data_IF_324125281669
#
_entry.id   IF_324125281669
#
_cell.length_a   1.000
_cell.length_b   1.000
_cell.length_c   1.000
_cell.angle_alpha   90.00
_cell.angle_beta   90.00
_cell.angle_gamma   90.00
#
_symmetry.space_group_name_H-M   'P 1'
#
loop_
_entity.id
_entity.type
_entity.pdbx_description
1 polymer ?
#
# COMPACT_ATOMS: atom_id res chain seq x y z
N UNK A 1 -15.64 17.23 15.89
CA UNK A 1 -14.05 16.51 14.37
C UNK A 1 -14.28 15.32 14.20
N UNK A 2 -14.56 15.18 12.82
CA UNK A 2 -14.78 13.98 12.06
C UNK A 2 -13.92 12.57 12.02
N UNK A 3 -13.95 11.98 12.43
CA UNK A 3 -12.65 10.73 12.46
C UNK A 3 -11.97 10.33 11.28
N UNK A 4 -10.98 10.33 11.15
CA UNK A 4 -9.80 9.75 9.83
C UNK A 4 -10.81 8.83 9.37
N UNK A 5 -10.50 8.77 8.68
CA UNK A 5 -10.81 7.22 7.22
C UNK A 5 -9.49 6.79 6.92
N UNK A 6 -9.46 5.79 6.49
CA UNK A 6 -8.16 5.05 6.22
C UNK A 6 -8.81 4.10 4.75
N UNK A 7 -8.00 4.57 3.57
CA UNK A 7 -8.33 3.75 2.68
C UNK A 7 -6.79 2.91 2.07
N UNK A 8 -7.26 2.19 1.05
CA UNK A 8 -6.26 1.33 0.09
C UNK A 8 -6.02 1.44 -1.06
N UNK A 9 -5.17 2.53 -1.38
CA UNK A 9 -4.58 3.16 -2.87
C UNK A 9 -3.81 1.72 -3.58
N UNK A 10 -4.31 1.38 -4.51
CA UNK A 10 -3.50 0.07 -5.50
C UNK A 10 -3.47 0.03 -6.75
N UNK A 11 -1.85 0.03 -7.37
CA UNK A 11 -1.24 -0.25 -8.52
C UNK A 11 0.10 -0.69 -8.44
N UNK A 12 0.03 -1.60 -9.46
CA UNK A 12 1.09 -2.73 -10.09
C UNK A 12 1.33 -3.42 -8.35
N UNK A 13 2.53 -3.34 -8.08
CA UNK A 13 2.76 -4.40 -6.80
C UNK A 13 2.43 -3.18 -5.63
N UNK A 14 1.70 -1.95 -6.10
CA UNK A 14 2.37 -0.87 -4.46
C UNK A 14 0.36 -1.14 -3.80
N UNK A 15 1.02 -0.87 -2.48
CA UNK A 15 -0.12 -1.18 -1.99
C UNK A 15 -0.31 0.13 -0.66
N UNK A 16 -0.68 1.34 -0.80
CA UNK A 16 -0.34 2.29 0.10
C UNK A 16 -2.00 2.69 0.89
N UNK A 17 -1.59 2.78 2.20
CA UNK A 17 -2.81 3.13 3.56
C UNK A 17 -1.95 4.26 3.33
N UNK A 18 -3.38 5.16 2.96
CA UNK A 18 -3.98 6.53 2.76
C UNK A 18 -4.98 7.27 4.17
N UNK A 19 -4.54 8.38 4.42
CA UNK A 19 -5.31 8.51 5.85
C UNK A 19 -5.95 9.64 5.35
N UNK A 20 -7.23 10.00 5.61
CA UNK A 20 -8.29 10.80 4.50
C UNK A 20 -9.30 11.62 5.51
N UNK A 21 -9.73 12.76 5.68
CA UNK A 21 -10.75 13.07 5.95
C UNK A 21 -12.19 12.57 5.22
N UNK A 22 -13.33 12.50 6.08
CA UNK A 22 -14.50 12.42 5.40
C UNK A 22 -14.82 13.55 4.40
N UNK A 23 -14.56 15.09 4.77
CA UNK A 23 -14.87 15.59 4.25
C UNK A 23 -13.68 16.32 2.49
N UNK A 24 -12.71 15.14 2.68
CA UNK A 24 -11.69 15.79 1.05
C UNK A 24 -12.43 15.75 0.18
N UNK A 25 -11.96 16.89 -0.84
CA UNK A 25 -11.93 16.56 -1.76
C UNK A 25 -11.57 15.47 -2.69
N UNK A 26 -11.79 15.42 -3.73
CA UNK A 26 -10.84 14.30 -4.54
C UNK A 26 -9.49 14.58 -5.20
N UNK A 27 -9.53 16.31 -5.39
CA UNK A 27 -8.39 16.64 -5.20
C UNK A 27 -7.33 16.63 -4.41
N UNK A 28 -7.75 16.37 -3.25
CA UNK A 28 -7.18 16.72 -1.71
C UNK A 28 -6.34 15.08 -1.79
N UNK A 29 -7.25 14.29 -2.21
CA UNK A 29 -7.26 12.58 -1.91
C UNK A 29 -6.02 12.23 -2.73
N UNK A 30 -5.89 13.04 -3.80
CA UNK A 30 -4.66 12.82 -5.16
C UNK A 30 -3.87 13.70 -4.54
N UNK A 31 -3.72 14.54 -4.04
CA UNK A 31 -2.70 15.21 -3.85
C UNK A 31 -1.89 14.25 -2.37
N UNK A 32 -2.56 14.13 -1.58
CA UNK A 32 -2.43 13.26 -0.13
C UNK A 32 -1.31 11.77 -1.00
N UNK A 33 -2.23 11.12 -2.12
CA UNK A 33 -1.59 9.92 -2.57
C UNK A 33 -0.01 10.23 -3.53
N UNK A 34 0.06 11.70 -4.11
CA UNK A 34 1.10 11.76 -4.40
C UNK A 34 2.29 12.65 -3.64
N UNK A 35 2.10 12.74 -2.76
CA UNK A 35 2.72 13.26 -1.59
C UNK A 35 3.33 11.84 -1.24
N UNK A 36 2.47 11.14 -0.89
CA UNK A 36 2.89 9.55 -0.12
C UNK A 36 3.62 8.99 -0.83
N UNK A 37 3.61 9.05 -2.09
CA UNK A 37 4.52 8.38 -3.08
C UNK A 37 6.15 8.68 -3.09
N UNK A 38 5.87 9.91 -2.99
CA UNK A 38 7.29 11.05 -3.11
C UNK A 38 7.06 11.20 -4.52
N UNK A 39 5.92 11.27 -5.61
CA UNK A 39 5.69 11.63 -6.95
C UNK A 39 6.10 12.94 -7.25
N UNK A 40 6.40 13.60 -8.47
CA UNK A 40 6.22 14.18 -8.82
C UNK A 40 4.70 14.68 -10.42
N UNK A 41 3.72 13.65 -9.04
CA UNK A 41 3.13 13.57 -10.71
C UNK A 41 1.87 14.98 -10.03
N UNK A 42 1.32 15.65 -11.23
CA UNK A 42 0.29 16.65 -10.87
C UNK A 42 -1.33 16.10 -10.42
N UNK A 43 -2.69 16.82 -10.15
CA UNK A 43 -3.67 15.54 -9.86
C UNK A 43 -4.39 15.56 -11.00
N UNK A 44 -4.08 16.09 -12.04
CA UNK A 44 -4.06 16.04 -13.75
C UNK A 44 -3.80 14.73 -14.05
N UNK A 45 -2.43 14.14 -14.16
CA UNK A 45 -1.61 13.55 -14.22
C UNK A 45 -2.43 11.79 -13.45
N UNK A 46 -3.62 11.88 -12.39
CA UNK A 46 -3.66 10.62 -11.77
C UNK A 46 -5.17 10.65 -11.92
N UNK A 47 -5.24 9.46 -12.05
CA UNK A 47 -6.79 9.60 -11.98
C UNK A 47 -7.29 7.75 -11.23
N UNK A 48 -8.36 8.32 -10.29
CA UNK A 48 -8.92 7.60 -9.14
C UNK A 48 -9.89 6.60 -9.70
N UNK A 49 -9.93 5.12 -9.24
CA UNK A 49 -10.50 4.43 -10.22
C UNK A 49 -11.23 3.35 -8.52
N UNK A 50 -12.70 2.86 -8.59
CA UNK A 50 -13.21 2.16 -7.78
C UNK A 50 -13.64 0.59 -8.69
N UNK A 51 -13.94 -0.16 -8.02
CA UNK A 51 -14.50 -1.67 -8.56
C UNK A 51 -15.92 -0.89 -8.99
N UNK A 52 -15.94 -1.52 -10.50
CA UNK A 52 -17.16 -1.51 -11.24
C UNK A 52 -18.49 -2.77 -10.39
N UNK A 53 -19.26 -2.78 -11.82
CA UNK A 53 -20.43 -3.71 -11.11
C UNK A 53 -19.73 -5.13 -11.21
N UNK A 54 -18.45 -5.59 -12.21
CA UNK A 54 -18.37 -6.72 -12.30
C UNK A 54 -16.72 -6.99 -12.01
N UNK A 55 -16.26 -7.97 -11.49
CA UNK A 55 -15.22 -8.22 -11.35
C UNK A 55 -14.37 -8.26 -12.67
N UNK A 56 -13.06 -6.88 -12.15
CA UNK A 56 -12.12 -6.27 -13.01
C UNK A 56 -12.41 -5.19 -14.35
N UNK A 57 -14.05 -4.88 -13.92
CA UNK A 57 -14.00 -4.04 -14.33
C UNK A 57 -14.25 -2.78 -13.19
N UNK A 58 -14.15 -1.59 -13.69
CA UNK A 58 -13.12 -0.14 -12.72
C UNK A 58 -14.28 0.77 -13.70
N UNK A 59 -14.30 1.56 -12.68
CA UNK A 59 -15.35 2.39 -12.63
C UNK A 59 -14.27 4.06 -12.20
N UNK A 60 -14.72 5.56 -12.45
CA UNK A 60 -13.92 6.28 -12.14
C UNK A 60 -14.38 7.05 -11.18
N UNK A 61 -13.68 7.37 -10.10
CA UNK A 61 -14.01 7.48 -9.08
C UNK A 61 -14.66 8.84 -8.99
N UNK A 62 -16.07 9.28 -8.97
CA UNK A 62 -16.46 10.44 -9.17
C UNK A 62 -16.74 11.23 -7.82
N UNK A 63 -16.43 12.49 -7.90
CA UNK A 63 -16.38 13.74 -6.55
C UNK A 63 -17.88 13.45 -5.83
N UNK A 64 -19.03 12.61 -6.42
CA UNK A 64 -19.95 12.75 -5.43
C UNK A 64 -20.14 10.96 -4.76
N UNK A 65 -18.75 10.43 -4.94
CA UNK A 65 -18.72 9.20 -3.90
C UNK A 65 -17.79 9.62 -3.24
N UNK A 66 -18.72 9.15 -1.95
CA UNK A 66 -17.55 9.01 -0.49
C UNK A 66 -16.66 7.69 -0.45
N UNK A 67 -16.30 8.34 -0.04
CA UNK A 67 -15.02 6.95 0.94
C UNK A 67 -15.34 6.67 1.90
N UNK A 68 -15.22 5.22 2.49
CA UNK A 68 -15.50 4.68 3.64
C UNK A 68 -13.94 4.46 3.95
N UNK A 69 -13.97 3.85 5.21
CA UNK A 69 -12.98 2.78 5.76
C UNK A 69 -13.06 1.57 5.43
N UNK A 70 -11.62 1.30 4.91
CA UNK A 70 -11.00 -0.03 4.54
C UNK A 70 -11.85 -0.11 2.84
N UNK A 71 -11.98 1.49 2.43
CA UNK A 71 -12.00 1.48 0.72
C UNK A 71 -10.87 0.97 0.28
N UNK A 72 -10.97 0.36 -1.08
CA UNK A 72 -10.08 0.55 -1.95
C UNK A 72 -10.47 1.30 -3.45
N UNK A 73 -9.44 1.98 -3.31
CA UNK A 73 -9.07 2.64 -4.33
C UNK A 73 -8.27 2.39 -5.35
N UNK A 74 -8.20 2.14 -6.96
CA UNK A 74 -7.16 1.90 -7.83
C UNK A 74 -6.80 3.47 -8.26
N UNK A 75 -5.41 3.86 -8.67
CA UNK A 75 -5.19 4.62 -9.42
C UNK A 75 -3.69 4.51 -10.49
N UNK A 76 -4.10 5.13 -11.79
CA UNK A 76 -3.54 5.46 -12.74
C UNK A 76 -2.93 6.23 -13.55
N UNK A 77 -1.77 6.14 -13.96
CA UNK A 77 -1.34 7.74 -14.60
C UNK A 77 -1.76 8.39 -16.08
N UNK A 78 -1.80 9.26 -16.28
CA UNK A 78 -1.94 9.56 -17.38
C UNK A 78 -0.63 9.42 -18.59
N UNK A 79 -0.72 8.79 -19.51
CA UNK A 79 0.52 8.74 -20.57
C UNK A 79 0.64 10.29 -21.12
N UNK A 80 1.70 11.12 -21.10
CA UNK A 80 1.67 11.96 -22.18
C UNK A 80 2.12 11.85 -23.25
N UNK A 81 3.07 10.64 -23.60
CA UNK A 81 3.08 10.41 -24.88
C UNK A 81 2.35 9.45 -25.80
N UNK A 82 1.60 8.69 -25.12
CA UNK A 82 0.13 7.92 -25.85
C UNK A 82 -1.33 9.02 -25.78
N UNK A 83 -0.78 9.58 -24.91
CA UNK A 83 -2.28 11.01 -24.94
C UNK A 83 -3.56 10.05 -23.87
N UNK A 84 -3.16 8.95 -23.27
CA UNK A 84 -4.15 8.23 -22.71
C UNK A 84 -4.18 7.81 -21.46
N UNK A 85 -5.07 7.37 -21.06
CA UNK A 85 -4.82 6.60 -18.91
C UNK A 85 -4.10 5.12 -19.34
N UNK A 86 -3.47 5.20 -18.71
CA UNK A 86 -3.00 3.25 -17.75
C UNK A 86 -4.39 2.92 -17.99
N UNK A 87 -3.81 1.51 -18.02
CA UNK A 87 -5.48 0.45 -17.85
C UNK A 87 -5.09 0.16 -16.04
N UNK A 88 -5.94 -0.04 -15.67
CA UNK A 88 -5.88 -0.99 -13.81
C UNK A 88 -5.06 -2.38 -13.89
N UNK A 89 -3.89 -2.11 -13.67
CA UNK A 89 -2.92 -3.40 -13.34
C UNK A 89 -2.81 -3.37 -12.09
N UNK A 90 -3.38 -3.95 -11.02
CA UNK A 90 -2.96 -4.33 -9.63
C UNK A 90 -3.07 -6.27 -9.16
N UNK A 91 -1.43 -6.63 -8.79
CA UNK A 91 -0.41 -7.41 -8.73
C UNK A 91 -0.97 -7.92 -7.03
N UNK A 92 -1.54 -8.99 -6.77
CA UNK A 92 -1.68 -9.27 -5.65
C UNK A 92 -0.68 -9.67 -5.23
N UNK A 93 -0.37 -9.54 -3.82
CA UNK A 93 1.10 -10.21 -3.19
C UNK A 93 0.91 -12.10 -3.31
N UNK A 94 1.69 -12.85 -3.25
CA UNK A 94 1.65 -14.26 -2.69
C UNK A 94 1.38 -14.23 -1.53
N UNK A 95 0.72 -15.06 -1.39
CA UNK A 95 0.32 -15.71 0.17
C UNK A 95 1.85 -16.95 0.00
N UNK A 96 2.35 -15.95 1.14
CA UNK A 96 3.33 -17.36 1.69
C UNK A 96 2.55 -18.80 1.82
N UNK A 97 2.95 -19.61 1.77
CA UNK A 97 1.97 -21.21 2.05
C UNK A 97 3.17 -21.52 3.52
N UNK A 98 1.90 -21.87 4.30
CA UNK A 98 2.81 -21.61 5.91
C UNK A 98 3.41 -22.99 5.89
N UNK A 99 3.41 -24.04 5.20
CA UNK A 99 3.94 -25.02 4.65
C UNK A 99 5.47 -25.32 4.23
N UNK A 100 6.15 -24.01 4.37
CA UNK A 100 7.76 -23.59 4.10
C UNK A 100 8.18 -22.94 5.37
N UNK A 101 7.96 -23.05 6.19
CA UNK A 101 8.30 -22.97 7.52
C UNK A 101 9.32 -24.71 8.17
N UNK A 102 9.99 -25.08 7.58
CA UNK A 102 10.78 -25.98 7.98
C UNK A 102 11.57 -25.20 8.53
N UNK A 103 11.70 -25.51 10.12
CA UNK A 103 12.81 -25.05 11.25
C UNK A 103 14.03 -25.38 10.26
N UNK A 104 14.82 -24.60 10.40
CA UNK A 104 16.46 -24.65 10.05
C UNK A 104 16.60 -24.73 11.54
N UNK A 105 16.50 -25.65 12.16
CA UNK A 105 17.18 -25.73 13.19
C UNK A 105 19.19 -25.16 13.43
N UNK A 106 18.67 -24.38 14.26
CA UNK A 106 19.60 -23.48 14.18
C UNK A 106 21.08 -24.45 14.91
N UNK A 107 21.99 -25.05 14.79
CA UNK A 107 23.32 -25.68 15.74
C UNK A 107 23.50 -24.94 16.58
N UNK A 108 22.92 -25.47 18.47
CA UNK A 108 23.23 -25.23 19.39
C UNK A 108 24.58 -24.61 19.66
N UNK A 109 24.80 -23.19 19.66
CA UNK A 109 26.49 -22.75 19.65
C UNK A 109 26.21 -22.51 21.08
N UNK A 110 27.33 -23.45 21.55
CA UNK A 110 28.18 -23.43 22.96
C UNK A 110 28.16 -23.11 23.78
N UNK A 111 27.77 -22.82 24.83
CA UNK A 111 27.84 -21.86 26.18
C UNK A 111 28.84 -21.54 26.59
N UNK A 112 30.10 -20.75 26.37
CA UNK A 112 31.02 -20.36 26.98
C UNK A 112 31.00 -20.30 28.49
N UNK A 113 31.42 -21.13 29.41
CA UNK A 113 31.01 -20.77 31.03
C UNK A 113 32.39 -19.55 31.38
N UNK A 114 32.63 -18.83 31.58
CA UNK A 114 33.19 -18.13 32.30
C UNK A 114 33.09 -18.51 33.61
N UNK A 115 34.14 -17.93 34.87
CA UNK A 115 34.91 -17.99 36.64
C UNK A 115 35.74 -19.49 36.67
N UNK A 116 36.77 -19.15 37.23
CA UNK A 116 37.01 -18.18 38.43
C UNK A 116 38.90 -18.31 38.36
N UNK A 117 39.45 -17.41 38.14
CA UNK A 117 40.83 -17.18 38.59
C UNK A 117 41.15 -17.34 40.29
N UNK A 118 42.02 -18.43 40.54
CA UNK A 118 42.35 -18.75 42.10
C UNK A 118 43.53 -18.04 42.37
N UNK A 119 43.54 -16.96 43.31
CA UNK A 119 45.08 -16.01 43.46
C UNK A 119 45.48 -17.10 44.00
N UNK A 120 46.82 -16.74 44.48
CA UNK A 120 48.17 -17.15 45.32
C UNK A 120 47.80 -17.55 46.61
N UNK A 121 48.25 -18.25 47.35
CA UNK A 121 49.26 -17.88 48.82
C UNK A 121 50.47 -18.67 48.52
#
# INVERSE_FOLDING_TARGET
>A
MSKPTYIRAKREKTTLFLCIEPKDSLEQVKAKLCQALDNKKTNDEVRLLVDGKAKGDYSVLENTKSLENNDIVYYVYYDRNDGQWENVNVIEPELLDDDLMEEEEVPAASTTKKEKGKGRA
#
